data_IF_997240106043
#
_entry.id   IF_997240106043
#
_cell.length_a   1.000
_cell.length_b   1.000
_cell.length_c   1.000
_cell.angle_alpha   90.00
_cell.angle_beta   90.00
_cell.angle_gamma   90.00
#
_symmetry.space_group_name_H-M   'P 1'
#
loop_
_entity.id
_entity.type
_entity.pdbx_description
1 polymer ?
#
# COMPACT_ATOMS: atom_id res chain seq x y z
N UNK A 1 2.37 21.00 24.66
CA UNK A 1 3.31 21.28 23.76
C UNK A 1 3.85 19.90 22.83
N UNK A 2 2.94 19.21 22.01
CA UNK A 2 2.90 18.25 21.76
C UNK A 2 4.46 17.93 20.89
N UNK A 3 5.40 16.93 21.28
CA UNK A 3 6.57 16.86 21.05
C UNK A 3 6.11 16.29 19.26
N UNK A 4 6.21 16.95 18.66
CA UNK A 4 6.38 16.57 16.68
C UNK A 4 8.07 16.04 16.80
N UNK A 5 8.08 14.72 16.97
CA UNK A 5 9.36 13.57 16.57
C UNK A 5 9.43 14.21 14.82
N UNK A 6 10.58 14.34 14.69
CA UNK A 6 10.39 14.87 13.27
C UNK A 6 10.60 13.23 12.34
N UNK A 7 9.14 13.00 11.89
CA UNK A 7 9.21 12.01 10.99
C UNK A 7 10.29 11.93 10.15
N UNK A 8 11.48 10.57 10.95
CA UNK A 8 12.35 10.66 9.75
C UNK A 8 12.11 9.43 8.92
N UNK A 9 11.86 9.61 7.44
CA UNK A 9 11.33 9.01 6.65
C UNK A 9 12.83 7.78 6.50
N UNK A 10 12.02 6.74 6.89
CA UNK A 10 13.28 5.36 7.03
C UNK A 10 13.78 5.29 5.49
N UNK A 11 15.04 5.45 5.25
CA UNK A 11 15.69 5.79 3.74
C UNK A 11 15.41 4.26 3.14
N UNK A 12 15.25 3.36 3.90
CA UNK A 12 14.83 2.05 3.42
C UNK A 12 13.02 1.56 3.51
N UNK A 13 12.63 1.99 2.17
CA UNK A 13 11.57 1.73 1.67
C UNK A 13 11.48 0.26 1.14
N UNK A 14 10.75 -1.18 1.81
CA UNK A 14 10.85 -2.13 2.12
C UNK A 14 9.48 -2.76 0.95
N UNK A 15 9.56 -3.51 -0.06
CA UNK A 15 8.31 -3.48 -0.77
C UNK A 15 7.29 -4.66 0.31
N UNK A 16 5.97 -4.33 0.22
CA UNK A 16 4.90 -4.56 0.49
C UNK A 16 4.28 -5.48 -0.18
N UNK A 17 4.73 -6.39 -1.16
CA UNK A 17 4.40 -7.30 -1.72
C UNK A 17 4.46 -8.47 -1.09
N UNK A 18 3.52 -9.57 -1.04
CA UNK A 18 3.66 -11.01 -0.55
C UNK A 18 5.25 -11.49 -0.41
N UNK A 19 5.69 -12.10 0.60
CA UNK A 19 6.64 -12.45 0.47
C UNK A 19 8.10 -11.65 -0.51
N UNK A 20 7.84 -10.27 -0.45
CA UNK A 20 8.93 -9.72 -1.17
C UNK A 20 9.80 -8.88 -0.15
N UNK A 21 11.07 -9.06 -0.10
CA UNK A 21 12.26 -8.68 0.89
C UNK A 21 12.81 -7.51 0.06
N UNK A 22 12.70 -6.82 -0.84
CA UNK A 22 12.98 -6.00 -2.01
C UNK A 22 13.26 -4.52 -0.80
N UNK A 23 14.63 -4.18 -1.19
CA UNK A 23 14.28 -2.68 -1.00
C UNK A 23 14.47 -1.60 -1.83
N UNK A 24 14.00 -0.59 -1.80
CA UNK A 24 13.95 0.68 -2.94
C UNK A 24 15.41 1.11 -2.86
N UNK A 25 16.08 1.20 -4.54
CA UNK A 25 17.69 1.48 -4.53
C UNK A 25 17.64 0.40 -5.56
N UNK A 26 16.94 -0.85 -5.07
CA UNK A 26 17.65 -2.04 -5.82
C UNK A 26 17.44 -2.27 -7.52
N UNK A 27 16.35 -1.12 -7.61
CA UNK A 27 15.76 -1.05 -9.30
C UNK A 27 14.43 0.15 -9.30
N UNK A 28 14.40 0.82 -10.68
CA UNK A 28 13.80 2.07 -10.56
C UNK A 28 12.21 1.81 -10.57
N UNK A 29 11.63 0.92 -10.39
CA UNK A 29 10.11 0.47 -11.03
C UNK A 29 9.67 0.61 -9.81
N UNK A 30 9.64 1.22 -8.98
CA UNK A 30 8.45 1.76 -7.71
C UNK A 30 7.01 2.02 -7.87
N UNK A 31 6.11 1.67 -6.98
CA UNK A 31 4.88 1.91 -7.20
C UNK A 31 4.74 2.49 -5.85
N UNK A 32 3.53 2.93 -5.52
CA UNK A 32 3.01 3.00 -4.29
C UNK A 32 0.93 3.05 -4.44
N UNK A 33 0.90 2.30 -3.42
CA UNK A 33 -0.33 1.45 -3.27
C UNK A 33 -1.18 2.03 -2.03
N UNK A 34 -2.51 2.45 -1.38
CA UNK A 34 -3.10 2.36 -0.76
C UNK A 34 -4.87 2.18 -0.83
N UNK A 35 -5.03 1.97 0.35
CA UNK A 35 -6.77 1.79 0.19
C UNK A 35 -7.62 2.59 0.55
N UNK A 36 -8.18 3.50 0.24
CA UNK A 36 -9.39 4.15 0.64
C UNK A 36 -11.03 3.62 0.69
N UNK A 37 -12.08 4.51 1.28
CA UNK A 37 -13.34 4.10 0.74
C UNK A 37 -13.94 5.06 -0.30
N UNK A 38 -14.21 5.16 -1.38
CA UNK A 38 -15.01 5.48 -2.49
C UNK A 38 -16.63 5.71 -1.59
N UNK A 39 -16.89 6.26 -3.39
CA UNK A 39 -18.47 6.66 -3.09
C UNK A 39 -19.07 5.20 -2.95
N UNK A 40 -20.12 5.27 -2.17
CA UNK A 40 -21.43 4.30 -1.50
C UNK A 40 -20.23 3.76 -0.50
N UNK A 41 -19.42 3.95 -0.16
CA UNK A 41 -18.53 3.67 1.28
C UNK A 41 -18.25 2.01 0.79
N UNK A 42 -17.53 2.04 -0.72
CA UNK A 42 -17.03 0.59 -1.22
C UNK A 42 -15.41 1.17 -1.04
N UNK A 43 -14.84 -0.08 -0.42
CA UNK A 43 -13.06 -0.24 -0.51
C UNK A 43 -12.39 0.16 -1.70
N UNK A 44 -11.81 0.81 -1.89
CA UNK A 44 -11.11 1.08 -3.35
C UNK A 44 -9.51 0.92 -2.84
N UNK A 45 -9.07 0.51 -3.61
CA UNK A 45 -7.51 0.08 -3.83
C UNK A 45 -6.66 1.57 -4.75
N UNK A 46 -5.91 2.02 -4.44
CA UNK A 46 -5.77 2.83 -5.44
C UNK A 46 -4.08 2.19 -5.90
N UNK A 47 -3.69 2.84 -7.15
CA UNK A 47 -1.91 2.77 -7.86
C UNK A 47 -1.75 3.85 -8.21
N UNK A 48 -0.47 4.20 -7.84
CA UNK A 48 0.18 5.53 -8.55
C UNK A 48 1.63 5.21 -8.83
N UNK A 49 2.24 5.77 -9.64
CA UNK A 49 3.87 5.55 -9.98
C UNK A 49 4.65 6.28 -8.05
N UNK A 50 5.87 5.90 -8.16
CA UNK A 50 6.32 6.40 -6.67
C UNK A 50 6.13 7.55 -6.50
N UNK A 51 6.03 8.13 -5.17
CA UNK A 51 5.63 9.27 -4.78
C UNK A 51 5.80 8.89 -3.55
N UNK A 52 6.75 9.80 -2.66
CA UNK A 52 7.19 9.80 -1.56
C UNK A 52 6.15 10.84 -0.43
N UNK A 53 5.68 11.34 -1.02
CA UNK A 53 4.13 12.27 -0.47
C UNK A 53 2.70 11.24 0.02
N UNK A 54 2.98 10.46 -1.18
CA UNK A 54 1.52 9.23 -0.57
C UNK A 54 2.39 8.40 0.64
N UNK A 55 3.44 8.69 0.68
CA UNK A 55 3.78 7.32 1.98
C UNK A 55 3.44 7.80 3.20
N UNK A 56 4.19 8.80 3.34
CA UNK A 56 4.44 10.03 4.18
C UNK A 56 3.02 10.35 4.69
N UNK A 57 1.97 10.73 3.80
CA UNK A 57 0.09 11.00 3.96
C UNK A 57 -0.78 10.48 4.24
N UNK A 58 -0.78 9.45 2.99
CA UNK A 58 -1.62 8.14 3.07
C UNK A 58 -1.20 6.49 3.80
N UNK A 59 -0.57 6.98 4.09
CA UNK A 59 0.22 5.53 4.66
C UNK A 59 0.08 4.62 3.65
N UNK A 60 0.87 4.86 2.20
CA UNK A 60 0.54 4.19 1.54
C UNK A 60 1.70 3.28 1.00
N UNK A 61 1.41 2.06 0.55
CA UNK A 61 2.39 0.69 0.85
C UNK A 61 3.40 0.88 -0.26
N UNK A 62 4.74 0.79 -0.51
CA UNK A 62 5.63 0.97 -1.36
C UNK A 62 5.77 -0.68 -2.03
N UNK A 63 5.74 -0.62 -3.34
CA UNK A 63 5.74 -1.70 -4.16
C UNK A 63 7.05 -1.87 -5.42
N UNK A 64 7.93 -2.91 -5.37
CA UNK A 64 9.46 -2.99 -6.83
C UNK A 64 8.58 -3.32 -7.71
N UNK A 65 7.31 -3.31 -8.46
CA UNK A 65 6.92 -4.02 -9.39
C UNK A 65 5.53 -4.45 -9.46
N UNK A 66 4.99 -4.49 -11.04
CA UNK A 66 3.68 -5.19 -11.28
C UNK A 66 3.48 -6.72 -10.76
N UNK A 67 4.44 -7.59 -10.65
CA UNK A 67 3.74 -9.08 -10.15
C UNK A 67 3.64 -8.52 -8.23
N UNK A 68 4.61 -7.75 -7.55
CA UNK A 68 4.05 -7.19 -6.11
C UNK A 68 3.12 -6.47 -6.28
N UNK A 69 2.36 -5.63 -6.87
CA UNK A 69 1.69 -4.54 -6.93
C UNK A 69 -0.18 -5.52 -6.93
N UNK A 70 0.55 -6.45 -8.52
CA UNK A 70 -0.86 -7.88 -8.59
C UNK A 70 -1.48 -8.88 -7.59
N UNK A 71 -0.19 -9.04 -6.78
CA UNK A 71 -0.19 -9.72 -5.61
C UNK A 71 -0.75 -9.36 -4.41
N UNK A 72 -0.51 -7.71 -4.23
CA UNK A 72 -1.33 -7.45 -2.97
C UNK A 72 -2.44 -6.96 -3.09
N UNK A 73 -2.66 -6.30 -4.93
CA UNK A 73 -4.53 -6.60 -5.09
C UNK A 73 -5.39 -7.47 -5.05
N UNK A 74 -4.56 -8.83 -5.73
CA UNK A 74 -5.33 -10.12 -5.00
C UNK A 74 -5.66 -10.58 -4.09
N UNK A 75 -4.99 -10.36 -2.75
CA UNK A 75 -5.08 -10.22 -0.89
C UNK A 75 -5.89 -9.18 -0.95
N UNK A 76 -6.31 -7.92 -1.23
CA UNK A 76 -7.12 -7.08 -1.16
C UNK A 76 -8.47 -7.58 -1.70
N UNK A 77 -8.72 -8.01 -2.84
CA UNK A 77 -10.23 -8.67 -3.37
C UNK A 77 -10.28 -9.52 -2.65
N UNK A 78 -9.38 -10.42 -2.21
CA UNK A 78 -10.00 -11.57 -1.32
C UNK A 78 -10.43 -11.15 -0.02
N UNK A 79 -9.68 -10.45 0.75
CA UNK A 79 -9.88 -9.71 1.87
C UNK A 79 -11.27 -9.31 1.69
N UNK A 80 -11.74 -8.75 0.73
CA UNK A 80 -12.89 -7.99 0.33
C UNK A 80 -14.31 -9.03 0.51
N UNK A 81 -14.07 -9.92 -0.21
CA UNK A 81 -15.11 -11.01 -0.06
C UNK A 81 -15.04 -11.91 0.99
N UNK A 82 -13.95 -12.00 1.71
CA UNK A 82 -14.41 -12.55 3.12
C UNK A 82 -14.86 -11.70 3.57
N UNK A 83 -14.57 -10.53 4.13
CA UNK A 83 -15.33 -9.86 4.87
C UNK A 83 -16.78 -9.65 4.34
N UNK A 84 -17.16 -9.53 3.04
CA UNK A 84 -18.73 -9.36 2.62
C UNK A 84 -19.31 -10.88 3.03
N UNK A 85 -18.68 -11.89 3.05
CA UNK A 85 -19.39 -12.93 3.55
C UNK A 85 -19.73 -12.98 4.84
N UNK A 86 -18.69 -12.90 5.50
CA UNK A 86 -18.95 -12.87 7.64
C UNK A 86 -20.20 -11.45 7.27
N UNK A 87 -20.15 -10.54 6.69
CA UNK A 87 -21.23 -9.30 6.99
C UNK A 87 -22.94 -9.57 6.50
N UNK A 88 -22.65 -11.21 5.83
CA UNK A 88 -24.17 -11.82 5.62
C UNK A 88 -24.59 -12.80 6.16
N UNK A 89 -23.54 -13.57 7.38
CA UNK A 89 -24.06 -14.91 8.15
C UNK A 89 -23.96 -14.10 9.20
#
# INVERSE_FOLDING_TARGET
MADSEPFTPNPFHRCAGPNCGLVKGVNNRWWVMWSSFGEYEAPVLHLSPWDETLIAKEGALPVCGEGCAQKLQSQFMGNLRENEERRRA
#
